data_IF_550749632569
#
_entry.id   IF_550749632569
#
_cell.length_a   1.000
_cell.length_b   1.000
_cell.length_c   1.000
_cell.angle_alpha   90.00
_cell.angle_beta   90.00
_cell.angle_gamma   90.00
#
_symmetry.space_group_name_H-M   'P 1'
#
loop_
_entity.id
_entity.type
_entity.pdbx_description
1 polymer ?
#
# COMPACT_ATOMS: atom_id res chain seq x y z
N UNK A 1 2.49 -0.70 12.91
CA UNK A 1 2.16 -1.15 12.07
C UNK A 1 2.69 -1.69 10.86
N UNK A 2 4.30 -1.72 10.60
CA UNK A 2 5.10 -2.55 9.86
C UNK A 2 4.62 -4.14 9.89
N UNK A 3 4.10 -4.85 11.13
CA UNK A 3 3.69 -6.03 11.69
C UNK A 3 2.87 -6.19 10.49
N UNK A 4 1.99 -5.77 10.16
CA UNK A 4 0.66 -6.07 9.54
C UNK A 4 1.06 -5.57 8.12
N UNK A 5 1.93 -5.25 7.32
CA UNK A 5 2.33 -5.08 6.18
C UNK A 5 3.57 -6.36 6.17
N UNK A 6 4.15 -6.85 6.47
CA UNK A 6 5.77 -7.65 6.59
C UNK A 6 5.34 -8.98 7.26
N UNK A 7 4.96 -8.95 8.56
CA UNK A 7 5.01 -10.08 9.40
C UNK A 7 3.53 -10.94 9.69
N UNK A 8 2.39 -10.26 9.81
CA UNK A 8 1.72 -11.04 9.26
C UNK A 8 0.42 -10.43 8.14
N UNK A 9 -0.10 -11.74 7.21
CA UNK A 9 0.14 -11.75 6.11
C UNK A 9 -2.05 -11.26 5.95
N UNK A 10 -2.34 -10.17 5.92
CA UNK A 10 -4.03 -9.69 6.24
C UNK A 10 -4.36 -8.61 4.63
N UNK A 11 -4.68 -8.77 4.24
CA UNK A 11 -4.79 -7.70 3.19
C UNK A 11 -5.86 -6.55 3.59
N UNK A 12 -6.59 -7.42 4.41
CA UNK A 12 -8.17 -6.38 4.99
C UNK A 12 -7.50 -5.50 6.06
N UNK A 13 -6.37 -5.60 6.58
CA UNK A 13 -5.54 -4.76 7.47
C UNK A 13 -3.71 -4.07 6.93
N UNK A 14 -4.66 -4.28 5.35
CA UNK A 14 -3.34 -3.45 5.08
C UNK A 14 -3.40 -3.29 3.44
N UNK A 15 -3.49 -1.67 3.16
CA UNK A 15 -4.43 -1.42 2.10
C UNK A 15 -2.82 -1.65 1.11
N UNK A 16 -1.60 -1.98 1.45
CA UNK A 16 -0.20 -1.90 0.81
C UNK A 16 -0.50 -3.26 0.50
N UNK A 17 -0.72 -4.28 1.13
CA UNK A 17 -0.82 -6.00 0.35
C UNK A 17 -1.86 -6.24 -0.06
N UNK A 18 -3.31 -5.66 -0.14
CA UNK A 18 -4.19 -5.36 -0.74
C UNK A 18 -4.21 -5.26 -2.75
N UNK A 19 -3.28 -3.82 -2.66
CA UNK A 19 -2.71 -3.28 -3.50
C UNK A 19 -1.76 -4.28 -4.35
N UNK A 20 -1.04 -4.80 -3.88
CA UNK A 20 0.23 -5.51 -4.31
C UNK A 20 -1.00 -6.89 -4.88
N UNK A 21 -1.70 -8.01 -3.76
CA UNK A 21 -2.16 -8.59 -4.82
C UNK A 21 -3.40 -8.18 -6.00
N UNK A 22 -3.82 -7.18 -5.74
CA UNK A 22 -4.67 -6.35 -7.22
C UNK A 22 -3.58 -6.50 -8.47
N UNK A 23 -2.67 -6.23 -8.22
CA UNK A 23 -1.58 -6.48 -9.21
C UNK A 23 -0.84 -7.94 -10.04
N UNK A 24 -1.37 -8.34 -8.82
CA UNK A 24 -0.93 -9.98 -9.26
C UNK A 24 -1.93 -10.64 -9.90
N UNK A 25 -2.87 -10.54 -9.18
CA UNK A 25 -4.23 -10.69 -9.75
C UNK A 25 -5.03 -10.58 -11.18
N UNK A 26 -4.46 -9.01 -11.28
CA UNK A 26 -4.48 -8.53 -12.67
C UNK A 26 -3.59 -8.72 -13.52
N UNK A 27 -2.43 -8.91 -13.30
CA UNK A 27 -1.39 -9.05 -14.19
C UNK A 27 -1.80 -10.56 -14.89
N UNK A 28 -2.14 -11.31 -13.70
CA UNK A 28 -2.40 -13.14 -14.23
C UNK A 28 -3.70 -13.14 -15.33
N UNK A 29 -4.64 -11.52 -15.04
CA UNK A 29 -6.19 -12.25 -15.39
C UNK A 29 -7.12 -12.81 -14.28
N UNK A 30 -7.05 -12.93 -13.55
CA UNK A 30 -7.31 -14.28 -12.39
C UNK A 30 -8.65 -13.66 -12.30
N UNK A 31 -9.49 -14.29 -12.51
CA UNK A 31 -11.15 -13.48 -12.11
C UNK A 31 -11.58 -13.50 -10.32
N UNK A 32 -10.41 -14.21 -9.65
CA UNK A 32 -10.08 -14.09 -8.42
C UNK A 32 -9.95 -12.54 -8.02
N UNK A 33 -9.14 -11.90 -8.70
CA UNK A 33 -9.62 -10.37 -8.15
C UNK A 33 -11.14 -9.52 -7.81
N UNK A 34 -11.73 -10.01 -8.53
CA UNK A 34 -13.01 -9.39 -7.90
C UNK A 34 -13.66 -10.38 -6.91
N UNK A 35 -13.26 -11.35 -6.60
CA UNK A 35 -13.54 -11.64 -4.74
C UNK A 35 -12.19 -11.11 -3.69
N UNK A 36 -11.13 -11.10 -4.24
CA UNK A 36 -10.31 -10.19 -3.59
C UNK A 36 -10.18 -8.41 -3.33
N UNK A 37 -11.34 -7.62 -4.38
CA UNK A 37 -11.34 -7.03 -4.10
C UNK A 37 -12.68 -6.63 -2.48
N UNK A 38 -12.87 -7.76 -2.62
CA UNK A 38 -14.32 -7.57 -1.27
C UNK A 38 -14.11 -6.89 0.04
N UNK A 39 -14.34 -5.89 0.70
CA UNK A 39 -13.91 -5.79 1.95
C UNK A 39 -14.73 -6.91 2.88
N UNK A 40 -13.63 -7.51 3.50
CA UNK A 40 -14.23 -8.78 4.51
C UNK A 40 -14.03 -8.34 6.41
N UNK A 41 -13.80 -6.43 6.17
CA UNK A 41 -13.14 -5.87 7.62
C UNK A 41 -14.31 -6.04 8.85
N UNK A 42 -15.61 -5.91 8.32
CA UNK A 42 -16.87 -5.42 8.99
C UNK A 42 -17.51 -7.11 8.84
N UNK A 43 -17.94 -7.18 10.51
CA UNK A 43 -18.59 -8.82 10.63
C UNK A 43 -19.33 -8.87 10.06
N UNK A 44 -20.31 -7.78 9.84
CA UNK A 44 -21.77 -8.01 8.33
C UNK A 44 -21.11 -8.44 7.39
N UNK A 45 -19.94 -7.65 6.45
CA UNK A 45 -19.58 -8.45 5.29
C UNK A 45 -18.70 -9.74 5.09
N UNK A 46 -18.19 -10.35 6.41
CA UNK A 46 -18.05 -11.16 6.77
C UNK A 46 -19.12 -12.31 6.56
N UNK A 47 -20.41 -12.20 6.79
CA UNK A 47 -21.15 -12.64 7.07
C UNK A 47 -22.09 -13.03 5.35
N UNK A 48 -22.13 -11.59 5.24
CA UNK A 48 -22.99 -11.45 3.37
C UNK A 48 -21.58 -12.34 2.45
N UNK A 49 -20.44 -12.46 2.64
CA UNK A 49 -19.83 -13.11 1.61
C UNK A 49 -19.35 -14.63 2.43
N UNK A 50 -19.73 -14.93 3.46
CA UNK A 50 -19.80 -16.27 3.87
C UNK A 50 -20.26 -17.32 3.23
N UNK A 51 -18.85 -17.84 2.64
CA UNK A 51 -18.76 -19.24 1.23
C UNK A 51 -18.26 -18.38 -0.14
N UNK A 52 -18.37 -17.61 -0.47
CA UNK A 52 -17.75 -17.14 -1.76
C UNK A 52 -16.46 -16.87 -1.67
N UNK A 53 -15.55 -17.11 -0.46
CA UNK A 53 -14.02 -16.61 -0.75
C UNK A 53 -13.76 -18.17 -0.57
N UNK A 54 -13.10 -18.38 -1.55
CA UNK A 54 -11.88 -19.28 -1.54
C UNK A 54 -10.58 -19.37 -0.76
N UNK A 55 -10.65 -19.77 0.20
CA UNK A 55 -9.72 -19.58 1.13
C UNK A 55 -8.74 -20.01 0.94
N UNK A 56 -8.28 -21.37 0.60
CA UNK A 56 -6.95 -21.86 -0.14
C UNK A 56 -6.40 -20.80 -1.32
N UNK A 57 -7.22 -20.33 -2.17
CA UNK A 57 -7.27 -19.31 -2.90
C UNK A 57 -5.88 -17.92 -2.16
N UNK A 58 -7.35 -17.47 -1.67
CA UNK A 58 -6.70 -16.29 -0.65
C UNK A 58 -5.27 -16.11 -0.29
N UNK A 59 -5.42 -17.42 0.70
CA UNK A 59 -3.70 -17.68 0.86
C UNK A 59 -2.72 -17.63 0.07
N UNK A 60 -2.73 -18.66 -0.69
CA UNK A 60 -2.12 -18.70 -1.98
C UNK A 60 -1.89 -17.43 -2.94
N UNK A 61 -2.22 -16.77 -2.84
CA UNK A 61 -2.49 -14.65 -3.35
C UNK A 61 -1.45 -13.90 -2.35
N UNK A 62 -1.70 -14.50 -1.00
CA UNK A 62 -1.22 -13.86 -0.17
C UNK A 62 0.04 -14.09 0.62
N UNK A 63 0.19 -15.23 0.31
CA UNK A 63 2.00 -15.87 -0.31
C UNK A 63 2.51 -15.44 -0.93
N UNK A 64 2.23 -15.63 -2.24
CA UNK A 64 2.82 -14.69 -3.29
C UNK A 64 2.96 -12.82 -2.99
N UNK A 65 2.27 -12.00 -2.34
CA UNK A 65 2.54 -10.95 -1.69
C UNK A 65 2.82 -10.88 -0.63
N UNK A 66 3.42 -11.73 0.14
CA UNK A 66 4.87 -11.62 1.36
C UNK A 66 5.98 -11.56 0.50
N UNK A 67 5.93 -12.85 -0.65
CA UNK A 67 7.39 -13.45 -1.17
C UNK A 67 7.84 -11.88 -1.98
N UNK A 68 6.82 -11.27 -2.60
CA UNK A 68 6.84 -9.95 -3.14
C UNK A 68 7.49 -8.85 -2.15
N UNK A 69 6.83 -8.87 -1.25
CA UNK A 69 7.07 -7.70 -0.10
C UNK A 69 8.69 -8.12 0.62
N UNK A 70 8.65 -9.54 0.94
CA UNK A 70 9.93 -9.74 1.62
C UNK A 70 11.51 -9.59 0.53
N UNK A 71 11.29 -9.79 -0.93
CA UNK A 71 12.23 -9.51 -1.98
C UNK A 71 12.33 -8.37 -2.25
N UNK A 72 11.32 -7.04 -2.41
CA UNK A 72 11.54 -6.08 -3.24
C UNK A 72 11.44 -4.90 -2.06
N UNK A 73 10.83 -5.05 -0.83
CA UNK A 73 11.67 -3.83 0.05
C UNK A 73 12.21 -3.76 1.06
N UNK A 74 12.71 -2.69 1.27
CA UNK A 74 13.27 -2.29 2.31
C UNK A 74 12.16 -1.17 3.20
N UNK A 75 12.36 -1.17 4.68
CA UNK A 75 11.54 -0.50 5.54
C UNK A 75 12.80 0.57 6.47
N UNK A 76 12.53 1.44 6.34
CA UNK A 76 13.03 2.83 7.44
C UNK A 76 11.81 3.28 8.32
N UNK A 77 12.11 3.79 9.35
CA UNK A 77 11.29 3.82 10.75
C UNK A 77 11.80 5.20 11.56
N UNK A 78 10.75 5.78 11.70
CA UNK A 78 10.59 7.38 11.75
C UNK A 78 10.01 7.45 13.08
N UNK A 79 10.41 7.95 14.15
CA UNK A 79 9.76 7.38 15.43
C UNK A 79 9.48 8.91 15.45
N UNK A 80 7.70 9.07 15.52
CA UNK A 80 7.02 10.02 15.49
C UNK A 80 5.93 9.77 16.83
N UNK A 81 6.27 10.94 17.73
CA UNK A 81 5.12 10.19 19.18
C UNK A 81 3.92 10.76 18.81
N UNK A 82 3.91 12.03 18.42
CA UNK A 82 2.69 12.86 18.71
C UNK A 82 1.75 12.31 17.33
N UNK A 83 0.25 11.94 17.36
CA UNK A 83 -0.31 11.53 16.43
C UNK A 83 -0.53 12.38 15.37
N UNK A 84 -1.16 13.65 15.88
CA UNK A 84 -1.62 14.84 14.83
C UNK A 84 -0.10 14.86 13.86
N UNK A 85 1.22 15.24 14.17
CA UNK A 85 2.54 15.43 13.82
C UNK A 85 2.69 14.01 12.62
N UNK A 86 2.62 12.96 13.26
CA UNK A 86 2.71 11.78 12.43
C UNK A 86 1.86 11.54 11.05
N UNK A 87 0.45 12.05 11.65
CA UNK A 87 -0.35 12.09 10.29
C UNK A 87 0.10 13.46 9.22
N UNK A 88 0.19 14.50 9.83
CA UNK A 88 1.09 15.66 8.70
C UNK A 88 2.56 15.35 7.92
N UNK A 89 2.91 14.59 8.83
CA UNK A 89 4.32 13.72 8.43
C UNK A 89 4.15 13.30 6.98
N UNK A 90 3.31 11.91 7.15
CA UNK A 90 2.58 10.54 6.34
C UNK A 90 1.93 11.47 4.89
N UNK A 91 0.98 12.35 5.46
CA UNK A 91 0.92 13.69 4.44
C UNK A 91 1.55 14.45 2.94
N UNK A 92 2.37 14.55 4.12
CA UNK A 92 3.61 15.61 3.30
C UNK A 92 4.81 14.89 2.75
N UNK A 93 4.94 13.77 2.94
CA UNK A 93 6.15 12.53 2.52
C UNK A 93 5.12 12.07 1.14
N UNK A 94 3.71 11.43 1.55
CA UNK A 94 3.11 11.12 0.17
C UNK A 94 3.35 12.25 -1.06
N UNK A 95 2.57 13.26 -0.59
CA UNK A 95 2.23 14.56 -1.32
C UNK A 95 3.97 14.86 -2.09
N UNK A 96 4.77 14.54 -1.11
CA UNK A 96 6.61 14.56 -2.14
C UNK A 96 7.07 14.19 -3.10
N UNK A 97 6.38 12.87 -2.63
CA UNK A 97 6.77 11.84 -3.84
C UNK A 97 5.84 11.90 -4.93
N UNK A 98 4.34 11.84 -4.48
CA UNK A 98 3.39 12.07 -5.92
C UNK A 98 3.38 13.43 -6.55
N UNK A 99 4.06 13.94 -6.19
CA UNK A 99 4.13 15.09 -7.26
C UNK A 99 5.76 15.44 -7.52
N UNK A 100 6.54 14.75 -7.27
CA UNK A 100 8.04 15.09 -7.72
C UNK A 100 7.82 14.69 -9.55
N UNK A 101 7.93 15.65 -10.38
CA UNK A 101 8.09 15.42 -11.93
C UNK A 101 9.28 14.22 -12.08
N UNK A 102 10.31 14.16 -11.18
CA UNK A 102 11.84 13.65 -11.70
C UNK A 102 11.73 12.04 -11.42
N UNK A 103 10.50 11.90 -10.18
CA UNK A 103 10.66 10.48 -9.45
C UNK A 103 9.37 9.76 -10.23
N UNK A 104 10.07 8.40 -10.36
CA UNK A 104 8.76 7.50 -10.96
C UNK A 104 9.31 6.23 -10.32
N UNK A 105 7.98 5.30 -10.39
CA UNK A 105 8.41 3.80 -10.61
C UNK A 105 9.47 3.19 -12.26
N UNK A 106 10.22 1.67 -11.87
CA UNK A 106 10.43 1.30 -12.88
C UNK A 106 9.57 1.20 -13.53
N UNK A 107 10.16 1.10 -14.73
CA UNK A 107 9.23 0.15 -16.21
C UNK A 107 8.72 -1.33 -15.95
N UNK A 108 9.70 -1.70 -14.85
CA UNK A 108 9.55 -3.20 -13.92
C UNK A 108 8.58 -3.39 -12.59
N UNK A 109 8.17 -2.38 -12.52
CA UNK A 109 7.23 -2.31 -11.77
C UNK A 109 5.49 -2.84 -11.41
N UNK A 110 5.70 -3.55 -10.04
CA UNK A 110 4.31 -3.94 -10.61
C UNK A 110 3.16 -3.25 -10.38
N UNK A 111 3.28 -2.48 -9.99
CA UNK A 111 2.33 -1.61 -9.79
C UNK A 111 1.31 -1.22 -11.09
N UNK A 112 2.38 -1.05 -12.21
CA UNK A 112 2.11 -0.79 -13.21
C UNK A 112 0.87 -1.73 -13.89
N UNK A 113 0.72 -2.98 -13.45
CA UNK A 113 -0.37 -3.71 -13.58
C UNK A 113 -1.38 -3.66 -12.71
N UNK A 114 -1.48 -2.20 -11.79
CA UNK A 114 -2.54 -2.25 -11.17
C UNK A 114 -4.04 -1.81 -11.99
N UNK A 115 -5.07 -2.28 -11.11
CA UNK A 115 -6.42 -2.34 -11.84
C UNK A 115 -6.15 -0.51 -11.81
N UNK A 116 -5.87 0.09 -10.57
CA UNK A 116 -6.11 1.28 -10.18
C UNK A 116 -5.52 2.42 -10.95
N UNK A 117 -5.73 3.78 -11.47
CA UNK A 117 -5.46 4.49 -12.04
C UNK A 117 -4.45 5.09 -11.59
N UNK A 118 -4.99 5.88 -10.61
CA UNK A 118 -3.99 6.37 -9.63
C UNK A 118 -2.81 5.87 -9.00
N UNK A 119 -2.79 4.33 -8.49
CA UNK A 119 -1.96 3.63 -8.36
C UNK A 119 -0.69 3.72 -9.04
N UNK A 120 -1.17 3.14 -10.81
CA UNK A 120 -0.09 3.17 -12.02
C UNK A 120 0.62 4.76 -12.29
N UNK A 121 -0.35 5.95 -12.27
CA UNK A 121 0.23 7.43 -12.48
C UNK A 121 0.84 7.98 -11.65
N UNK A 122 0.63 7.52 -10.11
CA UNK A 122 1.43 7.93 -9.28
C UNK A 122 2.36 7.68 -8.84
N UNK A 123 2.91 6.09 -8.99
CA UNK A 123 4.08 5.46 -8.97
C UNK A 123 3.61 4.82 -7.24
N UNK A 124 2.91 4.93 -6.32
CA UNK A 124 2.87 4.77 -5.44
C UNK A 124 1.51 3.81 -5.12
N UNK A 125 2.16 2.11 -3.73
CA UNK A 125 0.76 1.53 -3.47
C UNK A 125 -0.01 2.24 -2.66
N UNK A 126 -0.48 3.33 -3.33
CA UNK A 126 -1.86 3.95 -2.51
C UNK A 126 -2.36 5.35 -3.11
N UNK A 127 -3.48 5.52 -2.43
CA UNK A 127 -4.12 6.47 -3.06
C UNK A 127 -4.72 7.59 -2.54
N UNK A 128 -4.72 7.45 -0.85
CA UNK A 128 -4.51 8.46 0.11
C UNK A 128 -2.93 9.41 -0.07
N UNK A 129 -3.69 11.01 0.78
CA UNK A 129 -2.61 11.79 0.70
C UNK A 129 -1.63 12.46 -0.73
N UNK A 130 -2.14 11.39 -1.62
CA UNK A 130 -2.03 12.12 -3.16
C UNK A 130 -1.75 13.50 -3.50
N UNK A 131 -0.73 14.23 -4.01
CA UNK A 131 -1.12 15.05 -4.73
C UNK A 131 -1.81 16.39 -3.89
N UNK A 132 -1.40 16.27 -2.50
CA UNK A 132 -1.53 17.51 -1.30
C UNK A 132 -0.67 18.64 -1.14
N UNK A 133 -0.32 18.96 -0.21
CA UNK A 133 1.19 19.89 0.17
C UNK A 133 2.00 19.10 0.65
N UNK A 134 3.37 18.85 -0.03
CA UNK A 134 4.33 18.67 -0.07
C UNK A 134 5.22 19.24 1.26
N UNK A 135 6.68 18.68 1.20
CA UNK A 135 7.13 19.21 1.75
C UNK A 135 8.09 20.45 1.46
N UNK A 136 8.26 21.31 1.99
CA UNK A 136 9.01 22.89 1.94
C UNK A 136 10.35 22.97 2.43
N UNK A 137 11.13 23.84 1.93
CA UNK A 137 12.58 24.18 2.31
C UNK A 137 12.56 24.06 3.40
N UNK A 138 11.13 24.97 4.22
CA UNK A 138 10.98 25.50 5.77
C UNK A 138 10.71 23.84 6.63
N UNK A 139 10.21 22.89 6.23
CA UNK A 139 10.00 21.74 7.03
C UNK A 139 11.60 20.74 6.86
N UNK A 140 12.62 21.07 6.74
CA UNK A 140 13.47 20.17 5.95
C UNK A 140 14.49 19.97 7.21
N UNK A 141 14.74 21.24 8.34
CA UNK A 141 15.50 21.11 9.04
C UNK A 141 14.65 20.24 10.08
N UNK A 142 13.50 20.06 10.78
CA UNK A 142 12.64 19.08 11.86
C UNK A 142 12.67 18.24 11.28
N UNK A 143 12.52 17.71 9.55
CA UNK A 143 12.59 15.80 9.11
C UNK A 143 13.98 15.31 9.24
N UNK A 144 14.85 16.42 9.49
CA UNK A 144 16.48 15.87 9.77
C UNK A 144 16.71 15.34 10.99
N UNK A 145 15.91 16.47 12.17
CA UNK A 145 16.47 16.05 13.16
C UNK A 145 15.10 14.76 13.44
N UNK A 146 14.26 14.31 12.98
CA UNK A 146 13.43 12.94 13.40
C UNK A 146 14.22 11.88 11.85
N UNK A 147 15.24 11.79 11.15
CA UNK A 147 15.96 11.25 10.62
C UNK A 147 17.31 10.66 11.56
N UNK A 148 17.92 11.73 12.71
CA UNK A 148 18.83 11.21 13.23
C UNK A 148 19.77 11.54 12.51
#
# INVERSE_FOLDING_TARGET
>A
RLVQHFVAPNKDRSIFRKNIGRCLLNQDGDPFLTTWNLDLTSRKSKQLHKGAVDSPKQQAVEKRVSQYIQERFSFTVIPVQDKAKRLEIESKLVSTVSLCQHCGPSKTWLGLSSPIKKIRESGLWQVNELYKTPFSNEDLPELQMLLG
#
